data_IF_731814177403
#
_entry.id   IF_731814177403
#
_cell.length_a   1.000
_cell.length_b   1.000
_cell.length_c   1.000
_cell.angle_alpha   90.00
_cell.angle_beta   90.00
_cell.angle_gamma   90.00
#
_symmetry.space_group_name_H-M   'P 1'
#
loop_
_entity.id
_entity.type
_entity.pdbx_description
1 polymer ?
#
# COMPACT_ATOMS: atom_id res chain seq x y z
N UNK A 1 -20.73 -7.46 -8.81
CA UNK A 1 -19.89 -6.90 -7.46
C UNK A 1 -20.24 -5.27 -7.62
N UNK A 2 -21.48 -5.04 -6.47
CA UNK A 2 -21.08 -3.79 -6.65
C UNK A 2 -20.46 -3.44 -5.60
N UNK A 3 -19.94 -1.73 -5.75
CA UNK A 3 -18.85 -0.79 -4.28
C UNK A 3 -19.49 -1.71 -2.79
N UNK A 4 -21.08 -1.40 -2.84
CA UNK A 4 -21.65 -1.58 -1.78
C UNK A 4 -21.46 -2.85 -1.54
N UNK A 5 -21.80 -4.04 -2.20
CA UNK A 5 -21.45 -5.36 -1.84
C UNK A 5 -19.97 -5.59 -1.49
N UNK A 6 -19.12 -5.43 -1.92
CA UNK A 6 -17.37 -5.18 -1.46
C UNK A 6 -17.31 -4.71 -0.20
N UNK A 7 -17.96 -3.81 0.03
CA UNK A 7 -17.77 -2.85 1.82
C UNK A 7 -18.83 -3.97 2.67
N UNK A 8 -19.81 -4.19 1.76
CA UNK A 8 -20.51 -5.25 3.15
C UNK A 8 -19.42 -6.85 3.00
N UNK A 9 -19.16 -7.56 2.08
CA UNK A 9 -18.29 -8.73 2.14
C UNK A 9 -17.19 -8.22 3.02
N UNK A 10 -16.32 -7.36 3.37
CA UNK A 10 -15.08 -7.06 3.95
C UNK A 10 -14.89 -6.23 5.03
N UNK A 11 -15.96 -5.63 5.27
CA UNK A 11 -15.79 -4.32 6.35
C UNK A 11 -16.74 -4.68 7.51
N UNK A 12 -17.96 -5.24 7.39
CA UNK A 12 -19.23 -5.50 7.64
C UNK A 12 -19.04 -6.87 8.23
N UNK A 13 -19.62 -7.28 9.51
CA UNK A 13 -19.64 -7.65 10.74
C UNK A 13 -18.07 -9.20 10.47
N UNK A 14 -16.70 -8.21 10.20
CA UNK A 14 -15.55 -8.96 10.29
C UNK A 14 -14.65 -8.39 11.04
N UNK A 15 -13.88 -9.15 12.04
CA UNK A 15 -12.67 -8.76 12.65
C UNK A 15 -11.50 -8.31 11.31
N UNK A 16 -11.00 -7.30 12.47
CA UNK A 16 -10.26 -6.71 11.60
C UNK A 16 -9.07 -6.42 12.83
N UNK A 17 -7.95 -6.94 13.00
CA UNK A 17 -6.78 -6.52 14.43
C UNK A 17 -6.32 -5.42 13.56
N UNK A 18 -6.05 -4.69 14.34
CA UNK A 18 -5.37 -3.33 14.33
C UNK A 18 -3.72 -3.22 14.80
N UNK A 19 -2.81 -3.29 13.87
CA UNK A 19 -1.39 -3.14 14.35
C UNK A 19 -1.18 -1.22 13.62
N UNK A 20 -0.37 -0.80 14.83
CA UNK A 20 0.50 0.48 14.65
C UNK A 20 1.63 -0.05 14.43
N UNK A 21 2.39 0.50 13.66
CA UNK A 21 3.84 0.48 13.60
C UNK A 21 4.71 2.45 13.33
N UNK A 22 3.64 2.87 13.62
CA UNK A 22 4.08 4.86 13.29
C UNK A 22 5.00 5.15 14.25
N UNK A 23 5.63 4.46 14.87
CA UNK A 23 6.56 4.75 16.00
C UNK A 23 7.28 4.81 15.43
N UNK A 24 8.35 4.22 13.83
CA UNK A 24 9.42 3.79 13.27
C UNK A 24 9.95 2.22 13.05
N UNK A 25 10.04 1.48 11.78
CA UNK A 25 10.62 0.33 11.86
C UNK A 25 11.44 0.15 10.83
N UNK A 26 13.02 -0.69 10.76
CA UNK A 26 13.53 -0.36 9.96
C UNK A 26 12.79 -0.89 8.21
N UNK A 27 13.27 -0.09 7.25
CA UNK A 27 12.04 -0.67 5.84
C UNK A 27 11.77 -1.23 5.65
N UNK A 28 13.17 -2.56 5.90
CA UNK A 28 13.10 -4.16 5.02
C UNK A 28 11.89 -4.66 6.26
N UNK A 29 11.89 -4.25 7.59
CA UNK A 29 11.04 -4.90 8.55
C UNK A 29 9.65 -4.74 8.24
N UNK A 30 9.05 -3.28 8.06
CA UNK A 30 7.29 -3.07 7.71
C UNK A 30 7.53 -4.16 6.36
N UNK A 31 7.85 -4.46 5.37
CA UNK A 31 7.62 -5.40 4.04
C UNK A 31 7.69 -6.70 4.89
N UNK A 32 8.44 -7.53 5.81
CA UNK A 32 8.70 -8.95 6.51
C UNK A 32 7.10 -8.49 6.89
N UNK A 33 6.89 -7.92 8.05
CA UNK A 33 5.20 -7.98 8.51
C UNK A 33 4.59 -8.16 7.58
N UNK A 34 4.26 -7.40 6.81
CA UNK A 34 3.23 -7.14 5.75
C UNK A 34 3.07 -8.79 4.85
N UNK A 35 4.38 -9.44 4.89
CA UNK A 35 4.27 -10.80 4.35
C UNK A 35 3.84 -11.67 5.35
N UNK A 36 4.06 -11.84 6.87
CA UNK A 36 4.13 -12.66 7.51
C UNK A 36 2.70 -12.51 7.97
N UNK A 37 1.90 -11.01 8.04
CA UNK A 37 0.70 -10.64 8.22
C UNK A 37 -0.43 -11.36 7.16
N UNK A 38 -0.18 -11.22 5.75
CA UNK A 38 -0.55 -11.67 4.90
C UNK A 38 -1.00 -13.26 5.02
N UNK A 39 0.27 -14.06 5.30
CA UNK A 39 0.25 -15.28 5.49
C UNK A 39 -0.52 -16.15 6.41
N UNK A 40 -0.18 -15.27 7.62
CA UNK A 40 -1.01 -15.61 8.89
C UNK A 40 -2.47 -15.20 8.35
N UNK A 41 -2.79 -14.76 7.93
CA UNK A 41 -3.84 -14.23 7.41
C UNK A 41 -4.53 -15.49 6.45
N UNK A 42 -3.90 -15.30 5.71
CA UNK A 42 -4.41 -16.57 4.17
C UNK A 42 -3.98 -17.78 4.92
N UNK A 43 -3.89 -18.28 6.04
CA UNK A 43 -3.96 -19.65 6.97
C UNK A 43 -4.68 -20.04 8.11
N UNK A 44 -6.12 -19.05 7.54
CA UNK A 44 -6.63 -18.68 8.69
C UNK A 44 -6.35 -18.58 10.51
N UNK A 45 -4.83 -18.18 10.46
CA UNK A 45 -4.34 -17.90 11.93
C UNK A 45 -4.52 -16.71 11.96
N UNK A 46 -4.73 -15.66 11.83
CA UNK A 46 -4.65 -14.42 12.25
C UNK A 46 -6.28 -14.03 11.19
N UNK A 47 -7.36 -13.39 12.55
CA UNK A 47 -8.38 -12.69 11.87
C UNK A 47 -7.40 -11.31 10.34
N UNK A 48 -8.45 -10.59 9.78
CA UNK A 48 -7.79 -9.83 9.06
C UNK A 48 -7.02 -9.05 9.48
N UNK A 49 -6.30 -8.39 9.21
CA UNK A 49 -5.29 -6.90 9.60
C UNK A 49 -5.08 -5.97 8.48
N UNK A 50 -5.64 -4.53 9.27
CA UNK A 50 -5.14 -3.31 8.95
C UNK A 50 -3.50 -2.91 9.92
N UNK A 51 -2.99 -2.60 8.95
CA UNK A 51 -1.73 -2.16 9.90
C UNK A 51 -1.30 -0.53 9.12
N UNK A 52 -0.71 0.81 10.51
CA UNK A 52 -0.49 1.82 10.23
C UNK A 52 1.08 1.43 10.51
N UNK A 53 1.88 2.88 9.34
CA UNK A 53 3.55 2.47 9.42
C UNK A 53 3.89 3.91 8.98
N UNK A 54 5.08 4.46 9.19
CA UNK A 54 5.65 5.67 8.45
C UNK A 54 6.84 5.08 8.44
N UNK A 55 7.39 5.78 7.40
CA UNK A 55 9.23 5.53 7.23
C UNK A 55 9.27 7.31 7.19
N UNK A 56 10.89 7.55 7.71
CA UNK A 56 11.63 8.64 6.97
C UNK A 56 12.63 8.53 6.30
N UNK A 57 13.06 9.47 5.55
CA UNK A 57 13.93 9.26 4.31
C UNK A 57 14.23 8.06 4.29
N UNK A 58 13.51 7.65 3.32
CA UNK A 58 13.26 6.45 2.51
C UNK A 58 12.88 6.14 1.19
N UNK A 59 13.56 5.67 0.49
CA UNK A 59 13.24 5.66 -1.47
C UNK A 59 13.03 3.85 -1.22
N UNK A 60 11.62 3.57 -1.48
CA UNK A 60 10.74 2.30 -1.74
C UNK A 60 11.12 2.06 -3.40
N UNK A 61 11.87 0.99 -3.78
CA UNK A 61 12.53 0.78 -5.21
C UNK A 61 11.01 -0.43 -5.82
N UNK A 62 10.69 -0.03 -6.56
CA UNK A 62 9.68 -1.37 -7.18
C UNK A 62 10.29 -2.62 -7.97
N UNK A 63 10.16 -3.92 -7.45
CA UNK A 63 10.92 -5.05 -8.44
C UNK A 63 11.56 -4.52 -10.08
N UNK A 64 10.43 -3.99 -10.63
CA UNK A 64 11.27 -3.50 -12.16
C UNK A 64 12.26 -2.39 -12.02
N UNK A 65 12.45 -2.15 -10.90
CA UNK A 65 13.30 -0.51 -10.67
C UNK A 65 15.05 -1.16 -10.41
N UNK A 66 14.72 -2.51 -9.87
CA UNK A 66 15.38 -3.64 -10.00
C UNK A 66 16.77 -4.17 -11.22
N UNK A 67 16.14 -3.64 -12.02
CA UNK A 67 16.57 -4.17 -13.45
C UNK A 67 17.28 -2.46 -14.28
N UNK A 68 17.29 -1.67 -13.23
CA UNK A 68 17.52 -0.24 -14.28
C UNK A 68 18.92 -0.80 -14.14
N UNK A 69 19.61 -0.11 -15.37
CA UNK A 69 20.82 0.51 -15.17
C UNK A 69 21.68 1.33 -14.57
N UNK A 70 22.50 1.47 -13.90
CA UNK A 70 23.64 1.97 -12.66
C UNK A 70 22.69 2.06 -11.06
N UNK A 71 21.81 0.61 -11.55
CA UNK A 71 21.00 1.37 -9.76
C UNK A 71 21.68 1.08 -8.98
N UNK A 72 22.93 0.74 -8.82
CA UNK A 72 24.17 0.54 -7.38
C UNK A 72 24.47 2.30 -7.08
N UNK A 73 24.59 2.75 -8.44
CA UNK A 73 25.44 4.01 -8.39
C UNK A 73 24.09 5.38 -7.59
N UNK A 74 22.72 4.62 -8.42
CA UNK A 74 21.58 5.55 -7.90
C UNK A 74 21.26 5.47 -6.34
N UNK A 75 21.56 3.84 -5.67
CA UNK A 75 21.44 3.83 -4.89
C UNK A 75 22.63 4.78 -3.63
N UNK A 76 24.00 4.23 -4.31
CA UNK A 76 25.05 4.87 -3.69
C UNK A 76 24.94 6.45 -3.29
N UNK A 77 24.20 7.16 -4.36
CA UNK A 77 23.88 8.52 -4.31
C UNK A 77 22.98 8.87 -3.07
N UNK A 78 21.47 8.12 -3.05
CA UNK A 78 21.10 8.24 -2.32
C UNK A 78 21.29 8.03 -0.82
N UNK A 79 22.24 6.70 -0.56
CA UNK A 79 22.41 6.76 1.11
C UNK A 79 23.77 7.33 1.24
N UNK A 80 25.02 7.71 0.41
CA UNK A 80 26.05 8.40 0.90
C UNK A 80 25.46 9.80 0.80
N UNK A 81 25.23 10.57 -0.46
CA UNK A 81 25.17 11.97 -1.13
C UNK A 81 23.86 12.33 0.38
N UNK A 82 22.52 11.58 -0.08
CA UNK A 82 21.33 12.55 0.18
C UNK A 82 20.91 11.64 1.37
N UNK A 83 21.52 10.55 2.49
CA UNK A 83 21.06 10.05 3.49
C UNK A 83 19.96 9.61 3.66
N UNK A 84 19.43 9.11 2.14
CA UNK A 84 18.05 8.27 2.37
C UNK A 84 18.80 6.58 2.70
N UNK A 85 17.65 6.26 3.33
CA UNK A 85 17.67 4.64 3.37
C UNK A 85 16.73 3.86 1.43
N UNK A 86 17.54 3.28 0.83
CA UNK A 86 17.23 2.89 -0.26
C UNK A 86 17.16 1.57 -0.43
N UNK A 87 16.08 0.93 -0.22
CA UNK A 87 15.50 -0.97 -0.32
C UNK A 87 14.52 -0.97 -1.89
N UNK A 88 14.62 -2.32 -2.00
CA UNK A 88 13.48 -2.96 -3.39
C UNK A 88 13.05 -3.51 -2.39
N UNK A 89 11.41 -3.32 -2.88
CA UNK A 89 9.96 -4.14 -2.31
C UNK A 89 9.99 -5.22 -3.48
N UNK A 90 9.02 -5.84 -2.72
CA UNK A 90 8.29 -7.47 -3.33
C UNK A 90 7.00 -7.01 -3.98
N UNK A 91 5.99 -6.33 -3.75
CA UNK A 91 5.47 -5.75 -4.64
C UNK A 91 5.35 -4.94 -6.19
N UNK A 92 4.52 -4.63 -6.23
CA UNK A 92 4.04 -3.77 -7.66
C UNK A 92 4.41 -2.40 -7.76
N UNK A 93 4.17 -2.00 -8.80
CA UNK A 93 4.68 -0.52 -8.85
C UNK A 93 6.25 0.32 -9.06
N UNK A 94 6.30 1.62 -9.08
CA UNK A 94 7.71 1.81 -9.21
C UNK A 94 8.50 2.80 -8.04
N UNK A 95 9.43 3.23 -7.93
CA UNK A 95 9.63 3.47 -6.81
C UNK A 95 9.30 4.91 -6.29
N UNK A 96 8.83 4.69 -4.70
CA UNK A 96 8.24 5.85 -3.99
C UNK A 96 8.99 6.64 -2.88
N UNK A 97 9.00 7.74 -2.39
CA UNK A 97 9.48 8.23 -1.45
C UNK A 97 8.89 8.45 -0.52
N UNK A 98 9.36 7.66 0.97
CA UNK A 98 8.81 7.74 2.06
C UNK A 98 9.35 8.62 3.17
N UNK A 99 8.21 9.47 3.31
CA UNK A 99 9.14 10.43 4.29
C UNK A 99 7.96 11.20 5.26
N UNK A 100 8.44 12.10 6.18
CA UNK A 100 7.60 12.97 6.74
C UNK A 100 6.22 13.38 6.36
N UNK A 101 4.90 13.11 6.58
CA UNK A 101 3.86 13.82 5.71
C UNK A 101 3.63 12.39 4.72
N UNK A 102 4.10 10.95 4.80
CA UNK A 102 3.68 10.00 3.85
C UNK A 102 2.80 8.59 5.21
N UNK A 103 1.71 8.69 5.27
CA UNK A 103 1.17 7.67 5.77
C UNK A 103 1.04 7.01 5.06
N UNK A 104 1.34 5.51 5.19
CA UNK A 104 1.01 4.44 5.00
C UNK A 104 0.11 3.51 5.82
N UNK A 105 -0.77 2.67 4.58
CA UNK A 105 -2.11 1.50 5.28
C UNK A 105 -1.67 0.39 4.78
N UNK A 106 -1.75 -0.88 5.44
CA UNK A 106 -1.61 -1.87 4.79
C UNK A 106 -3.06 -2.56 5.19
N UNK A 107 -3.57 -3.11 4.29
CA UNK A 107 -5.09 -4.06 4.64
C UNK A 107 -4.21 -5.45 4.14
N UNK A 108 -4.28 -6.51 5.21
CA UNK A 108 -4.36 -7.63 4.68
C UNK A 108 -5.06 -8.40 4.97
N UNK A 109 -6.08 -9.03 3.99
CA UNK A 109 -7.71 -10.14 4.45
C UNK A 109 -7.36 -11.31 3.40
N UNK A 110 -7.89 -12.57 3.77
CA UNK A 110 -8.41 -13.91 2.88
C UNK A 110 -8.58 -13.54 1.69
N UNK A 111 -7.76 -14.14 0.59
CA UNK A 111 -8.14 -14.11 -0.20
C UNK A 111 -9.28 -15.02 -0.78
N UNK A 112 -10.02 -15.06 -1.48
CA UNK A 112 -11.26 -15.79 -1.96
C UNK A 112 -10.91 -16.77 -3.16
N UNK A 113 -11.41 -17.25 -4.22
CA UNK A 113 -10.75 -18.37 -5.27
C UNK A 113 -11.16 -17.04 -6.85
N UNK A 114 -11.84 -16.06 -6.14
CA UNK A 114 -12.74 -15.54 -7.06
C UNK A 114 -12.46 -13.84 -6.83
N UNK A 115 -11.31 -13.23 -6.00
CA UNK A 115 -10.86 -12.47 -5.40
C UNK A 115 -10.36 -11.67 -6.77
N UNK A 116 -10.66 -10.80 -7.40
CA UNK A 116 -10.27 -10.21 -8.58
C UNK A 116 -8.63 -9.22 -8.03
N UNK A 117 -8.09 -8.88 -8.68
CA UNK A 117 -6.32 -7.66 -8.48
C UNK A 117 -7.63 -6.28 -8.50
N UNK A 118 -8.48 -5.65 -9.00
CA UNK A 118 -9.41 -4.90 -9.18
C UNK A 118 -10.13 -4.87 -7.90
N UNK A 119 -10.58 -5.72 -7.52
CA UNK A 119 -11.67 -6.01 -6.09
C UNK A 119 -10.66 -5.52 -5.12
N UNK A 120 -9.46 -6.46 -4.99
CA UNK A 120 -8.67 -6.13 -3.91
C UNK A 120 -8.39 -4.58 -3.55
N UNK A 121 -7.90 -3.79 -4.81
CA UNK A 121 -7.81 -2.24 -5.13
C UNK A 121 -9.15 -1.72 -3.91
N UNK A 122 -10.06 -1.80 -4.78
CA UNK A 122 -11.85 -1.29 -4.49
C UNK A 122 -11.46 -1.36 -2.76
N UNK A 123 -11.44 -2.63 -2.01
CA UNK A 123 -11.40 -2.59 -1.06
C UNK A 123 -10.34 -1.83 -0.31
N UNK A 124 -9.56 -1.10 -0.56
CA UNK A 124 -8.49 -0.07 0.10
C UNK A 124 -9.45 1.00 -0.14
N UNK A 125 -9.67 1.27 -1.57
CA UNK A 125 -10.64 2.53 -2.23
C UNK A 125 -11.70 2.73 -1.04
N UNK A 126 -12.16 1.79 -0.91
CA UNK A 126 -13.72 2.02 0.40
C UNK A 126 -13.02 2.45 1.70
N UNK A 127 -11.87 1.99 1.99
CA UNK A 127 -11.24 2.39 3.37
C UNK A 127 -11.16 3.78 3.61
N UNK A 128 -10.24 4.32 2.47
CA UNK A 128 -9.71 5.71 2.26
C UNK A 128 -11.32 6.58 2.09
N UNK A 129 -11.82 6.46 1.33
CA UNK A 129 -13.82 7.09 1.00
C UNK A 129 -14.28 7.02 2.21
N UNK A 130 -14.04 6.25 3.29
CA UNK A 130 -14.71 5.53 4.52
C UNK A 130 -14.28 6.83 5.49
N UNK A 131 -12.65 6.98 5.43
CA UNK A 131 -11.83 7.71 6.32
C UNK A 131 -12.21 9.21 6.19
N UNK A 132 -12.43 9.76 4.45
CA UNK A 132 -13.31 10.90 4.05
C UNK A 132 -14.21 11.29 3.99
N UNK A 133 -15.24 10.52 4.45
CA UNK A 133 -17.06 10.94 4.37
C UNK A 133 -16.92 11.70 5.27
N UNK A 134 -16.47 12.52 6.04
CA UNK A 134 -17.30 13.93 6.33
C UNK A 134 -16.46 15.08 5.99
N UNK A 135 -15.51 14.80 5.20
CA UNK A 135 -15.04 15.72 4.64
C UNK A 135 -15.95 16.04 2.97
N UNK A 136 -15.96 17.28 2.50
CA UNK A 136 -16.68 17.94 1.34
C UNK A 136 -15.54 17.43 0.24
N UNK A 137 -15.12 16.53 -0.12
CA UNK A 137 -14.44 15.95 -1.06
C UNK A 137 -14.66 14.62 -2.23
N UNK A 138 -14.44 14.46 -3.43
CA UNK A 138 -14.98 13.48 -4.24
C UNK A 138 -13.46 12.76 -4.41
N UNK A 139 -13.63 11.74 -4.37
CA UNK A 139 -12.11 10.83 -4.31
C UNK A 139 -12.21 9.90 -5.67
N UNK A 140 -11.64 10.29 -6.94
CA UNK A 140 -11.75 9.32 -8.22
C UNK A 140 -10.48 8.31 -7.72
N UNK A 141 -10.52 7.43 -8.69
CA UNK A 141 -9.79 5.59 -8.89
C UNK A 141 -9.10 5.65 -10.29
N UNK A 142 -8.51 6.66 -10.76
CA UNK A 142 -7.87 6.17 -12.00
C UNK A 142 -6.42 6.67 -12.05
N UNK A 143 -5.94 6.21 -13.17
CA UNK A 143 -4.10 6.77 -13.40
C UNK A 143 -4.61 8.18 -13.61
N UNK A 144 -3.67 8.82 -13.18
CA UNK A 144 -3.34 10.11 -13.14
C UNK A 144 -2.16 10.25 -14.11
N UNK A 145 -1.62 10.48 -15.20
CA UNK A 145 -0.67 10.42 -16.50
C UNK A 145 0.33 11.69 -15.75
N UNK A 146 1.36 10.80 -16.19
CA UNK A 146 3.01 11.68 -15.65
C UNK A 146 2.88 12.18 -13.86
N UNK A 147 1.95 11.70 -13.46
CA UNK A 147 2.10 11.98 -11.68
C UNK A 147 3.03 10.61 -11.48
N UNK A 148 3.44 11.09 -9.60
CA UNK A 148 4.73 10.34 -9.00
C UNK A 148 4.12 8.66 -9.38
N UNK A 149 4.94 7.90 -9.62
CA UNK A 149 4.27 6.62 -9.88
C UNK A 149 3.37 6.26 -10.30
N UNK A 150 2.70 6.21 -11.70
CA UNK A 150 1.31 6.27 -11.64
C UNK A 150 1.07 5.19 -11.99
N UNK A 151 -0.06 4.76 -11.41
CA UNK A 151 -0.87 2.88 -11.52
C UNK A 151 -2.57 3.42 -12.32
N UNK A 152 -3.49 2.94 -12.46
CA UNK A 152 -4.34 2.12 -12.21
C UNK A 152 -5.47 2.17 -11.29
N UNK A 153 -5.06 2.48 -10.13
CA UNK A 153 -5.72 1.91 -8.94
C UNK A 153 -5.04 3.79 -8.32
N UNK A 154 -4.51 4.91 -9.15
CA UNK A 154 -4.12 6.13 -8.24
C UNK A 154 -6.03 6.80 -7.40
N UNK A 155 -5.71 7.22 -6.40
CA UNK A 155 -6.36 8.73 -5.85
C UNK A 155 -6.04 9.53 -6.15
N UNK A 156 -7.54 10.36 -6.19
CA UNK A 156 -7.14 11.78 -6.54
C UNK A 156 -8.28 12.58 -6.25
N UNK A 157 -8.35 13.82 -5.95
CA UNK A 157 -9.41 14.93 -5.38
C UNK A 157 -8.64 15.91 -6.38
N UNK A 158 -9.85 16.60 -7.00
CA UNK A 158 -9.63 17.80 -8.02
C UNK A 158 -8.64 16.94 -9.40
N UNK A 159 -8.54 15.94 -9.63
CA UNK A 159 -7.47 15.09 -10.56
C UNK A 159 -5.70 15.33 -9.95
N UNK A 160 -5.29 15.54 -8.56
CA UNK A 160 -4.39 16.02 -7.83
C UNK A 160 -4.67 14.49 -7.26
N UNK A 161 -3.25 13.38 -7.44
CA UNK A 161 -2.82 12.43 -6.96
C UNK A 161 -2.62 12.91 -5.81
N UNK A 162 -3.42 12.12 -4.91
CA UNK A 162 -2.52 12.03 -3.16
C UNK A 162 -1.86 10.64 -2.71
N UNK A 163 -2.56 9.55 -3.31
CA UNK A 163 -2.19 8.31 -2.94
C UNK A 163 -1.80 7.48 -4.28
N UNK A 164 -1.27 6.05 -3.97
CA UNK A 164 -0.95 5.34 -4.61
C UNK A 164 -1.04 3.89 -3.97
N UNK A 165 -1.46 2.67 -4.80
CA UNK A 165 -2.10 1.57 -3.90
C UNK A 165 -1.18 0.35 -4.76
N UNK A 166 -0.29 -0.49 -4.01
CA UNK A 166 -0.12 -1.40 -5.08
C UNK A 166 -0.77 -2.60 -3.99
N UNK A 167 -0.58 -3.99 -4.33
CA UNK A 167 -0.94 -5.13 -3.93
C UNK A 167 0.13 -6.43 -4.02
N UNK A 168 0.25 -7.61 -2.95
CA UNK A 168 0.94 -8.67 -3.22
C UNK A 168 -0.09 -9.90 -2.41
N UNK A 169 0.03 -10.68 -3.34
CA UNK A 169 -0.20 -12.34 -2.72
C UNK A 169 0.30 -13.31 -1.98
N UNK A 170 -0.04 -13.83 -1.08
CA UNK A 170 1.05 -14.78 -0.17
C UNK A 170 0.22 -15.72 0.41
N UNK A 171 -0.04 -16.88 -0.05
CA UNK A 171 -0.36 -18.26 0.26
C UNK A 171 -1.27 -18.02 0.66
N UNK A 172 -2.03 -17.51 -0.34
CA UNK A 172 -4.43 -17.80 -0.15
C UNK A 172 -4.45 -16.27 0.85
N UNK A 173 -3.46 -15.27 1.16
CA UNK A 173 -3.82 -13.69 1.63
C UNK A 173 -3.29 -12.69 0.39
N UNK A 174 -3.92 -11.89 0.78
CA UNK A 174 -3.92 -10.41 -0.01
C UNK A 174 -3.39 -9.47 1.01
N UNK A 175 -2.30 -8.57 0.54
CA UNK A 175 -2.06 -7.64 1.16
C UNK A 175 -2.18 -6.43 0.16
N UNK A 176 -2.74 -5.81 0.32
CA UNK A 176 -3.15 -4.14 -0.53
C UNK A 176 -2.24 -2.98 0.92
N UNK A 177 -1.57 -2.69 -0.18
CA UNK A 177 -0.52 -1.58 0.33
C UNK A 177 -1.05 0.06 -0.15
N UNK A 178 -1.15 0.91 0.58
CA UNK A 178 -1.36 2.71 -0.16
C UNK A 178 -0.37 3.57 0.96
N UNK A 179 0.38 4.59 0.07
CA UNK A 179 0.98 5.67 0.68
C UNK A 179 0.04 6.61 0.37
N UNK A 180 -0.21 7.31 1.47
CA UNK A 180 -1.08 8.99 1.74
C UNK A 180 -0.10 9.95 2.01
N UNK A 181 -0.12 10.93 0.96
CA UNK A 181 0.40 12.07 1.08
C UNK A 181 -0.58 13.13 1.91
N UNK A 182 -0.41 13.39 3.34
CA UNK A 182 -0.80 13.78 4.38
C UNK A 182 -0.21 15.52 4.50
#
# INVERSE_FOLDING_TARGET
>A
ITIMDLGNKYFNDIEWRYVDHSSGLEPMQSFAFDDTFCESVGKDMSPNVVRTWVHQHTVILGIHDSRLPFLKDGIAFLTDEKGYNAIVRNSGGLGVVLDQGVLNISLMFKGQTETTIDEAFTVMYLLIAKMFEDEDVDIDTHEIERSYCPGKFDLSIDGKKFAGISQRRVRGGIAVQVYLCV
#
